data_IF_208695241061
#
_entry.id   IF_208695241061
#
_cell.length_a   1.000
_cell.length_b   1.000
_cell.length_c   1.000
_cell.angle_alpha   90.00
_cell.angle_beta   90.00
_cell.angle_gamma   90.00
#
_symmetry.space_group_name_H-M   'P 1'
#
loop_
_entity.id
_entity.type
_entity.pdbx_description
1 polymer ?
#
# COMPACT_ATOMS: atom_id res chain seq x y z
N UNK A 1 -1.04 51.29 -43.39
CA UNK A 1 -1.27 52.78 -43.98
C UNK A 1 -0.30 52.96 -45.21
N UNK A 2 -1.25 52.51 -46.48
CA UNK A 2 -0.84 51.41 -47.43
C UNK A 2 -0.90 52.09 -48.35
N UNK A 3 -1.67 53.72 -48.38
CA UNK A 3 -1.85 54.32 -50.08
C UNK A 3 -0.98 54.98 -50.26
N UNK A 4 0.07 55.49 -50.22
CA UNK A 4 1.25 56.19 -50.96
C UNK A 4 1.34 55.10 -52.09
N UNK A 5 2.31 53.88 -51.52
CA UNK A 5 2.97 52.99 -52.77
C UNK A 5 2.25 52.71 -54.20
N UNK A 6 0.63 52.32 -53.64
CA UNK A 6 -0.02 52.14 -54.93
C UNK A 6 -0.27 53.63 -55.91
N UNK A 7 -0.33 54.43 -55.37
CA UNK A 7 -0.69 55.59 -55.71
C UNK A 7 0.65 56.71 -56.84
N UNK A 8 1.79 55.93 -56.65
CA UNK A 8 3.36 56.54 -57.11
C UNK A 8 3.61 55.65 -57.91
N UNK A 9 2.94 53.79 -58.63
CA UNK A 9 3.08 52.94 -59.52
C UNK A 9 1.84 53.66 -60.45
N UNK A 10 0.59 54.36 -60.21
CA UNK A 10 0.09 54.89 -60.95
C UNK A 10 0.90 56.24 -61.67
N UNK A 11 1.51 57.14 -61.06
CA UNK A 11 2.23 58.58 -61.83
C UNK A 11 3.47 57.91 -62.51
N UNK A 12 4.24 56.92 -61.96
CA UNK A 12 5.36 56.67 -62.65
C UNK A 12 5.44 55.07 -62.49
N UNK A 13 5.36 54.53 -63.83
CA UNK A 13 5.80 53.07 -63.49
C UNK A 13 6.88 51.92 -63.25
N UNK A 14 8.06 53.19 -63.67
CA UNK A 14 9.41 52.24 -63.74
C UNK A 14 10.28 53.12 -62.35
N UNK A 15 9.72 54.08 -61.65
CA UNK A 15 10.10 54.45 -60.43
C UNK A 15 9.50 54.15 -58.98
N UNK A 16 8.25 53.52 -59.47
CA UNK A 16 7.39 53.08 -58.23
C UNK A 16 7.50 51.79 -57.93
N UNK A 17 8.07 50.79 -59.06
CA UNK A 17 8.25 49.33 -58.49
C UNK A 17 9.52 49.23 -57.46
N UNK A 18 10.71 49.74 -57.52
CA UNK A 18 11.01 49.54 -56.26
C UNK A 18 10.83 49.99 -54.74
N UNK A 19 9.95 51.13 -54.48
CA UNK A 19 9.07 51.50 -54.24
C UNK A 19 7.93 50.62 -53.73
N UNK A 20 7.56 50.12 -54.61
CA UNK A 20 6.35 48.86 -54.37
C UNK A 20 6.96 47.27 -53.86
N UNK A 21 8.36 46.84 -54.22
CA UNK A 21 8.62 45.71 -53.79
C UNK A 21 9.33 45.93 -52.18
N UNK A 22 9.70 47.30 -51.53
CA UNK A 22 9.92 47.67 -50.34
C UNK A 22 8.80 47.64 -49.58
N UNK A 23 7.60 48.57 -49.83
CA UNK A 23 6.78 48.57 -49.00
C UNK A 23 6.13 46.60 -48.89
N UNK A 24 5.68 46.35 -50.23
CA UNK A 24 5.36 44.58 -49.83
C UNK A 24 6.25 44.62 -48.93
N UNK A 25 7.36 44.33 -49.16
CA UNK A 25 8.32 43.34 -48.39
C UNK A 25 7.93 43.70 -46.60
N UNK A 26 7.89 45.15 -46.61
CA UNK A 26 7.62 45.48 -45.39
C UNK A 26 6.37 45.44 -44.53
N UNK A 27 5.18 44.96 -45.66
CA UNK A 27 4.17 44.90 -44.83
C UNK A 27 3.77 43.40 -44.71
N UNK A 28 4.90 42.21 -45.76
CA UNK A 28 4.82 40.92 -45.14
C UNK A 28 5.73 40.77 -44.14
N UNK A 29 6.94 41.48 -43.95
CA UNK A 29 7.67 41.15 -42.45
C UNK A 29 6.95 42.23 -41.11
N UNK A 30 5.98 43.05 -41.23
CA UNK A 30 4.42 43.26 -40.46
C UNK A 30 3.63 42.46 -40.11
N UNK A 31 3.50 41.85 -40.60
CA UNK A 31 2.18 41.11 -40.75
C UNK A 31 3.00 39.51 -39.99
N UNK A 32 3.85 38.87 -40.42
CA UNK A 32 5.02 37.83 -40.25
C UNK A 32 5.22 38.18 -38.63
N UNK A 33 5.36 39.53 -38.12
CA UNK A 33 6.02 40.22 -36.55
C UNK A 33 4.47 39.79 -35.81
N UNK A 34 3.43 40.12 -36.56
CA UNK A 34 1.86 40.35 -35.79
C UNK A 34 2.09 38.85 -35.59
N UNK A 35 2.23 38.31 -36.25
CA UNK A 35 1.47 36.07 -36.09
C UNK A 35 2.41 35.95 -35.20
N UNK A 36 3.51 36.11 -34.96
CA UNK A 36 4.68 35.66 -34.14
C UNK A 36 4.44 36.69 -32.75
N UNK A 37 4.48 37.63 -32.87
CA UNK A 37 3.65 37.87 -31.33
C UNK A 37 2.56 37.53 -30.70
N UNK A 38 2.08 37.37 -31.48
CA UNK A 38 0.48 36.81 -31.35
C UNK A 38 0.51 35.10 -30.46
N UNK A 39 1.66 34.40 -31.66
CA UNK A 39 1.54 33.07 -30.82
C UNK A 39 2.55 33.04 -29.73
N UNK A 40 3.52 33.73 -29.75
CA UNK A 40 4.07 33.94 -28.52
C UNK A 40 3.40 34.22 -27.14
N UNK A 41 2.57 35.49 -27.17
CA UNK A 41 1.86 35.47 -26.36
C UNK A 41 1.12 34.44 -25.72
N UNK A 42 0.43 33.35 -26.88
CA UNK A 42 -0.50 32.35 -26.53
C UNK A 42 -0.09 31.65 -25.70
N UNK A 43 1.35 31.54 -25.96
CA UNK A 43 2.46 30.30 -25.82
C UNK A 43 2.51 30.36 -23.60
N UNK A 44 2.83 31.97 -23.98
CA UNK A 44 3.37 32.18 -22.77
C UNK A 44 2.32 32.67 -21.95
N UNK A 45 0.76 32.94 -22.15
CA UNK A 45 -0.09 32.70 -21.35
C UNK A 45 -0.26 31.35 -20.74
N UNK A 46 -0.26 30.27 -21.64
CA UNK A 46 -0.03 28.63 -21.26
C UNK A 46 0.85 28.21 -20.51
N UNK A 47 1.53 29.03 -20.88
CA UNK A 47 2.86 28.27 -19.75
C UNK A 47 2.78 29.04 -18.14
N UNK A 48 1.80 30.53 -17.84
CA UNK A 48 2.02 31.04 -16.89
C UNK A 48 0.57 29.68 -16.01
N UNK A 49 -0.46 29.72 -17.09
CA UNK A 49 -1.59 28.83 -16.60
C UNK A 49 -1.22 27.71 -15.94
N UNK A 50 -0.20 26.94 -16.67
CA UNK A 50 0.49 25.75 -16.08
C UNK A 50 1.15 25.84 -14.91
N UNK A 51 2.09 26.88 -14.99
CA UNK A 51 3.34 26.93 -13.83
C UNK A 51 2.23 27.16 -12.98
N UNK A 52 1.52 27.88 -12.90
CA UNK A 52 -0.01 28.43 -11.91
C UNK A 52 -0.42 27.08 -10.86
N UNK A 53 -0.85 26.27 -11.88
CA UNK A 53 -1.28 25.29 -11.18
C UNK A 53 -0.49 24.33 -10.93
N UNK A 54 0.53 24.36 -11.17
CA UNK A 54 1.74 23.45 -10.43
C UNK A 54 2.09 23.82 -8.97
N UNK A 55 2.69 24.84 -9.25
CA UNK A 55 3.14 25.95 -8.06
C UNK A 55 1.69 25.93 -6.51
N UNK A 56 0.42 25.37 -6.95
CA UNK A 56 -0.98 25.59 -6.71
C UNK A 56 -1.08 24.57 -5.71
N UNK A 57 -1.11 23.08 -6.21
CA UNK A 57 -1.08 22.12 -6.03
C UNK A 57 -0.05 21.39 -5.21
N UNK A 58 0.90 21.61 -5.83
CA UNK A 58 2.53 20.71 -5.38
C UNK A 58 2.40 20.43 -3.75
N UNK A 59 2.52 21.61 -3.06
CA UNK A 59 2.58 21.31 -1.60
C UNK A 59 1.59 20.58 -0.88
N UNK A 60 0.00 21.04 -1.33
CA UNK A 60 -1.21 20.21 -0.93
C UNK A 60 -0.91 18.51 -1.00
N UNK A 61 -0.53 18.50 -2.24
CA UNK A 61 -0.01 17.05 -2.62
C UNK A 61 0.90 16.36 -2.03
N UNK A 62 2.14 16.43 -1.79
CA UNK A 62 3.09 16.31 -1.10
C UNK A 62 2.98 16.44 0.47
N UNK A 63 1.98 16.96 1.34
CA UNK A 63 1.64 17.13 2.51
C UNK A 63 0.43 15.67 2.46
N UNK A 64 -0.44 15.83 1.78
CA UNK A 64 -1.32 14.35 1.24
C UNK A 64 -0.46 13.22 1.80
N UNK A 65 0.72 13.03 0.66
CA UNK A 65 1.60 12.03 0.65
C UNK A 65 2.23 11.47 2.11
N UNK A 66 2.69 12.70 2.28
CA UNK A 66 3.75 12.71 3.87
C UNK A 66 2.60 12.18 5.38
N UNK A 67 1.39 12.98 4.80
CA UNK A 67 0.55 12.16 5.50
C UNK A 67 -0.07 10.58 5.45
N UNK A 68 0.07 10.15 4.96
CA UNK A 68 -0.19 8.58 4.19
C UNK A 68 1.10 7.85 4.78
N UNK A 69 2.14 8.40 3.97
CA UNK A 69 3.66 7.74 4.57
C UNK A 69 4.08 7.34 5.99
N UNK A 70 3.69 8.91 7.14
CA UNK A 70 3.84 8.57 8.28
C UNK A 70 3.03 7.61 8.96
N UNK A 71 1.83 7.49 8.63
CA UNK A 71 0.92 6.68 9.06
C UNK A 71 1.64 4.82 8.70
N UNK A 72 1.56 4.83 7.69
CA UNK A 72 2.60 3.61 7.15
C UNK A 72 3.41 3.23 7.40
N UNK A 73 4.39 3.89 8.28
CA UNK A 73 5.74 4.16 8.66
C UNK A 73 5.66 3.17 10.08
N UNK A 74 4.71 3.83 10.68
CA UNK A 74 4.66 2.87 12.33
C UNK A 74 2.81 2.94 12.18
N UNK A 75 2.39 1.90 11.19
CA UNK A 75 0.75 1.45 11.69
C UNK A 75 0.85 0.87 13.13
N UNK A 76 -0.22 0.50 13.34
CA UNK A 76 -0.68 -0.08 14.43
C UNK A 76 -0.21 -1.48 14.35
N UNK A 77 0.10 -2.26 15.38
CA UNK A 77 0.50 -3.40 15.98
C UNK A 77 -0.78 -4.38 15.20
N UNK A 78 -0.14 -5.76 14.13
CA UNK A 78 -1.09 -6.55 14.04
C UNK A 78 -2.02 -7.31 15.05
N UNK A 79 -2.97 -7.68 15.13
CA UNK A 79 -4.04 -8.14 15.92
C UNK A 79 -3.62 -9.64 15.91
N UNK A 80 -4.05 -10.71 17.11
CA UNK A 80 -3.98 -12.05 17.14
C UNK A 80 -5.59 -12.29 16.89
N UNK A 81 -6.70 -11.69 16.98
CA UNK A 81 -8.07 -11.66 16.54
C UNK A 81 -8.66 -11.84 15.31
N UNK A 82 -8.67 -13.29 14.57
CA UNK A 82 -8.70 -12.98 13.18
C UNK A 82 -9.84 -11.83 12.57
N UNK A 83 -10.94 -11.55 13.34
CA UNK A 83 -11.80 -10.31 12.87
C UNK A 83 -11.16 -9.10 12.79
N UNK A 84 -10.38 -8.63 14.08
CA UNK A 84 -9.43 -7.42 13.85
C UNK A 84 -8.38 -7.58 12.72
N UNK A 85 -7.80 -8.68 12.64
CA UNK A 85 -6.84 -8.65 11.26
C UNK A 85 -7.72 -8.21 9.93
N UNK A 86 -9.01 -8.60 9.85
CA UNK A 86 -9.76 -8.47 8.90
C UNK A 86 -9.72 -6.78 8.58
N UNK A 87 -10.53 -6.33 9.75
CA UNK A 87 -10.63 -4.85 10.03
C UNK A 87 -9.06 -3.99 9.35
N UNK A 88 -8.40 -4.28 9.90
CA UNK A 88 -6.81 -4.07 9.70
C UNK A 88 -6.34 -4.01 8.06
N UNK A 89 -6.99 -5.02 7.53
CA UNK A 89 -6.53 -5.19 5.80
C UNK A 89 -7.75 -4.07 5.26
N UNK A 90 -8.53 -4.30 5.53
CA UNK A 90 -9.55 -3.26 5.10
C UNK A 90 -9.22 -1.65 4.85
N UNK A 91 -8.54 -1.51 6.25
CA UNK A 91 -8.05 -0.26 6.49
C UNK A 91 -6.93 0.12 5.58
N UNK A 92 -5.78 -0.94 5.22
CA UNK A 92 -4.92 -0.95 4.59
C UNK A 92 -5.20 -0.81 2.90
N UNK A 93 -6.40 -1.62 2.80
CA UNK A 93 -6.85 -1.64 1.55
C UNK A 93 -7.64 -0.11 0.98
N UNK A 94 -7.72 0.72 1.96
CA UNK A 94 -8.46 2.15 1.78
C UNK A 94 -7.85 2.97 1.42
N UNK A 95 -6.29 2.91 1.84
CA UNK A 95 -4.97 3.66 1.92
C UNK A 95 -4.92 3.62 0.01
N UNK A 96 -5.09 2.01 -0.16
CA UNK A 96 -4.78 1.69 -1.75
C UNK A 96 -6.17 2.39 -2.61
N UNK A 97 -6.79 2.78 -2.47
CA UNK A 97 -8.24 3.57 -2.90
C UNK A 97 -7.90 5.21 -2.70
N UNK A 98 -7.66 5.55 -1.99
CA UNK A 98 -6.94 6.68 -1.42
C UNK A 98 -5.82 6.93 -2.64
N UNK A 99 -5.29 6.29 -3.06
CA UNK A 99 -4.11 6.69 -3.80
C UNK A 99 -4.65 6.49 -5.30
N UNK A 100 -5.36 5.70 -5.49
CA UNK A 100 -6.05 5.42 -6.56
C UNK A 100 -6.63 7.02 -6.78
N UNK A 101 -7.35 7.70 -6.18
CA UNK A 101 -8.10 8.91 -6.19
C UNK A 101 -7.16 10.11 -6.22
N UNK A 102 -5.65 10.27 -5.69
CA UNK A 102 -4.79 11.26 -6.07
C UNK A 102 -3.99 11.13 -7.21
N UNK A 103 -4.06 9.54 -8.09
CA UNK A 103 -3.41 9.07 -9.25
C UNK A 103 -3.07 10.46 -10.25
N UNK A 104 -4.69 10.74 -10.55
CA UNK A 104 -4.36 11.80 -11.60
C UNK A 104 -3.73 12.68 -11.40
N UNK A 105 -4.19 13.32 -10.23
CA UNK A 105 -3.32 14.37 -10.13
C UNK A 105 -2.36 14.69 -9.37
N UNK A 106 -1.21 13.39 -9.02
CA UNK A 106 -0.17 13.28 -9.43
C UNK A 106 0.24 12.99 -11.04
N UNK A 107 0.00 12.20 -11.29
CA UNK A 107 0.37 12.46 -12.95
C UNK A 107 0.57 13.55 -13.55
N UNK A 108 -0.30 14.29 -13.49
CA UNK A 108 -0.67 16.04 -13.62
C UNK A 108 0.21 16.83 -13.30
N UNK A 109 0.56 16.71 -12.30
CA UNK A 109 1.48 17.57 -11.58
C UNK A 109 2.97 17.24 -12.01
N UNK A 110 3.40 15.39 -12.24
CA UNK A 110 4.58 15.25 -12.80
C UNK A 110 4.93 15.22 -14.22
N UNK A 111 3.87 15.76 -14.93
CA UNK A 111 3.90 15.79 -16.59
C UNK A 111 4.13 17.35 -16.48
N UNK A 112 3.31 18.21 -15.26
CA UNK A 112 3.55 19.80 -15.72
C UNK A 112 5.23 20.18 -15.34
N UNK A 113 5.37 19.56 -13.95
CA UNK A 113 6.76 20.47 -13.26
C UNK A 113 7.81 19.33 -14.10
N UNK A 114 7.90 18.21 -15.02
CA UNK A 114 9.22 17.90 -16.30
C UNK A 114 8.76 18.85 -17.47
N UNK A 115 7.55 19.45 -18.12
CA UNK A 115 7.87 20.32 -18.73
C UNK A 115 8.28 21.76 -18.64
N UNK A 116 8.07 21.92 -16.98
CA UNK A 116 8.32 23.58 -16.94
C UNK A 116 10.08 23.21 -17.05
N UNK A 117 10.92 22.29 -16.57
CA UNK A 117 12.41 21.69 -16.51
C UNK A 117 12.93 21.71 -17.89
N UNK A 118 12.00 21.17 -18.40
CA UNK A 118 11.94 21.22 -20.24
C UNK A 118 12.38 22.31 -20.91
N UNK A 119 11.65 23.52 -20.67
CA UNK A 119 11.63 24.79 -20.77
C UNK A 119 12.29 25.58 -20.41
N UNK A 120 13.07 25.37 -19.26
CA UNK A 120 14.15 26.22 -18.74
C UNK A 120 15.71 25.72 -19.27
N UNK A 121 16.66 26.61 -18.25
CA UNK A 121 18.08 25.96 -18.99
C UNK A 121 18.66 24.45 -18.41
N UNK A 122 17.36 23.96 -17.93
CA UNK A 122 18.00 23.25 -17.24
C UNK A 122 18.17 22.94 -15.10
N UNK A 123 17.46 21.86 -14.61
CA UNK A 123 17.65 21.52 -13.17
C UNK A 123 18.94 22.45 -12.71
N UNK A 124 20.32 21.97 -13.58
CA UNK A 124 21.63 22.35 -13.46
C UNK A 124 21.97 23.98 -13.75
N UNK A 125 20.93 24.10 -14.17
CA UNK A 125 21.36 26.25 -14.34
C UNK A 125 20.48 26.64 -13.68
N UNK A 126 19.40 26.80 -13.59
CA UNK A 126 18.13 27.28 -13.08
C UNK A 126 17.56 26.92 -12.07
N UNK A 127 18.09 27.87 -10.93
CA UNK A 127 17.31 27.67 -9.48
C UNK A 127 15.84 26.95 -9.20
N UNK A 128 15.31 27.80 -9.75
CA UNK A 128 13.59 27.72 -10.40
C UNK A 128 13.16 26.14 -10.42
N UNK A 129 14.27 25.94 -11.94
CA UNK A 129 14.13 24.09 -12.47
C UNK A 129 14.35 23.24 -11.74
N UNK A 130 15.24 23.86 -10.80
CA UNK A 130 16.42 22.96 -9.27
C UNK A 130 14.63 22.70 -8.50
N UNK A 131 14.17 23.57 -7.83
CA UNK A 131 13.64 24.24 -7.08
C UNK A 131 12.41 23.03 -7.73
N UNK A 132 11.66 22.80 -8.61
CA UNK A 132 10.65 22.07 -9.34
C UNK A 132 11.22 20.26 -9.10
N UNK A 133 12.32 20.00 -9.93
CA UNK A 133 12.75 19.24 -9.76
C UNK A 133 12.77 18.75 -8.27
N UNK A 134 13.64 19.17 -7.39
CA UNK A 134 13.87 18.30 -5.98
C UNK A 134 11.78 17.99 -5.36
N UNK A 135 10.79 18.87 -5.81
CA UNK A 135 9.59 18.62 -5.26
C UNK A 135 8.93 17.21 -6.01
N UNK A 136 9.17 17.26 -7.05
CA UNK A 136 9.04 16.38 -8.23
C UNK A 136 9.57 14.92 -7.54
N UNK A 137 10.93 14.96 -7.01
CA UNK A 137 11.82 13.72 -6.77
C UNK A 137 11.05 13.34 -5.31
N UNK A 138 10.82 14.25 -4.77
CA UNK A 138 10.57 14.10 -3.06
C UNK A 138 8.99 13.52 -3.16
N UNK A 139 7.75 14.28 -4.43
CA UNK A 139 6.73 13.44 -4.49
C UNK A 139 7.18 12.28 -5.54
N UNK A 140 7.71 11.99 -5.83
CA UNK A 140 7.75 10.53 -6.59
C UNK A 140 8.54 9.38 -5.88
N UNK A 141 9.34 10.31 -4.73
CA UNK A 141 10.31 9.34 -3.61
C UNK A 141 8.29 8.91 -2.60
N UNK A 142 7.75 9.58 -2.15
CA UNK A 142 6.27 9.20 -1.16
C UNK A 142 5.72 8.66 -1.90
N UNK A 143 5.19 8.77 -3.59
CA UNK A 143 4.12 7.50 -3.66
C UNK A 143 4.96 6.06 -4.12
N UNK A 144 6.01 6.25 -4.56
CA UNK A 144 6.67 4.79 -4.43
C UNK A 144 7.10 4.34 -3.44
N UNK A 145 7.21 4.61 -2.18
CA UNK A 145 7.47 4.37 -1.06
C UNK A 145 5.86 3.67 -0.06
N UNK A 146 4.89 4.79 -0.52
CA UNK A 146 3.32 4.32 -0.21
C UNK A 146 3.47 3.47 -0.54
N UNK A 147 3.35 2.95 -1.99
CA UNK A 147 3.09 1.64 -2.71
C UNK A 147 3.94 0.51 -1.95
N UNK A 148 4.96 0.79 -1.73
CA UNK A 148 5.56 -0.67 -0.96
C UNK A 148 5.61 -0.88 0.31
N UNK A 149 4.92 -0.13 0.99
CA UNK A 149 4.54 -0.02 2.62
C UNK A 149 3.26 -1.00 2.31
N UNK A 150 2.21 -0.31 1.68
CA UNK A 150 0.72 -1.05 1.47
C UNK A 150 0.82 -1.97 1.15
N UNK A 151 1.77 -2.56 -0.09
CA UNK A 151 1.95 -3.98 -0.13
C UNK A 151 2.85 -4.68 0.41
N UNK A 152 3.97 -4.48 1.67
CA UNK A 152 4.70 -5.51 2.68
C UNK A 152 3.78 -5.39 3.59
N UNK A 153 2.56 -4.38 3.97
CA UNK A 153 1.88 -4.18 4.93
C UNK A 153 0.40 -5.30 4.87
N UNK A 154 0.26 -5.44 3.89
CA UNK A 154 -0.75 -6.01 2.98
C UNK A 154 -0.38 -7.98 3.36
N UNK A 155 1.19 -8.14 2.82
CA UNK A 155 1.60 -9.57 3.25
C UNK A 155 1.54 -9.63 4.05
N UNK A 156 2.21 -8.97 5.15
CA UNK A 156 2.26 -9.40 6.69
C UNK A 156 0.54 -9.79 7.64
N UNK A 157 -0.38 -8.88 6.93
CA UNK A 157 -1.36 -9.01 7.23
C UNK A 157 -2.28 -10.75 7.09
N UNK A 158 -2.02 -10.91 5.95
CA UNK A 158 -2.54 -12.21 5.35
C UNK A 158 -1.77 -13.29 5.93
N UNK A 159 -0.46 -13.41 6.11
CA UNK A 159 0.60 -14.38 6.48
C UNK A 159 0.46 -14.56 8.55
N UNK A 160 -0.53 -13.17 8.83
CA UNK A 160 -0.86 -13.46 10.46
C UNK A 160 -2.11 -13.88 10.13
N UNK A 161 -3.21 -13.55 9.43
CA UNK A 161 -4.44 -13.58 9.53
C UNK A 161 -4.88 -15.52 9.53
N UNK A 162 -3.51 -16.31 8.67
CA UNK A 162 -4.05 -17.57 8.32
C UNK A 162 -3.29 -17.92 9.22
N UNK A 163 -1.82 -17.84 9.70
CA UNK A 163 -1.59 -18.40 11.03
C UNK A 163 -2.71 -17.93 12.24
N UNK A 164 -3.13 -17.14 12.54
CA UNK A 164 -4.16 -16.87 13.49
C UNK A 164 -4.95 -17.86 13.27
N UNK A 165 -6.07 -17.53 12.14
CA UNK A 165 -6.81 -18.55 11.87
C UNK A 165 -6.51 -20.17 12.46
N UNK A 166 -5.15 -20.52 11.81
CA UNK A 166 -4.94 -22.14 12.19
C UNK A 166 -4.96 -22.34 13.58
N UNK A 167 -3.98 -21.50 14.16
CA UNK A 167 -4.16 -21.74 15.81
C UNK A 167 -5.31 -21.62 16.31
N UNK A 168 -6.12 -20.42 15.45
CA UNK A 168 -7.59 -20.52 16.71
C UNK A 168 -8.33 -22.48 16.87
N UNK A 169 -8.50 -22.47 15.69
CA UNK A 169 -8.91 -23.65 15.08
C UNK A 169 -8.02 -24.90 15.62
N UNK A 170 -7.00 -24.53 15.14
CA UNK A 170 -6.23 -26.57 15.80
C UNK A 170 -6.48 -26.06 17.77
N UNK A 171 -5.75 -25.06 18.13
CA UNK A 171 -6.46 -24.75 19.56
C UNK A 171 -7.63 -25.40 19.94
N UNK A 172 -9.10 -24.65 19.61
CA UNK A 172 -10.53 -25.18 19.68
C UNK A 172 -10.61 -26.71 19.58
N UNK A 173 -10.46 -27.18 18.29
CA UNK A 173 -10.29 -28.46 18.18
C UNK A 173 -9.71 -29.82 19.22
N UNK A 174 -8.21 -29.17 19.60
CA UNK A 174 -7.47 -29.56 20.30
C UNK A 174 -8.06 -29.77 22.17
N UNK A 175 -8.71 -28.90 22.84
CA UNK A 175 -9.34 -28.23 23.72
C UNK A 175 -10.55 -29.20 23.46
N UNK A 176 -11.39 -29.18 22.43
CA UNK A 176 -13.00 -30.15 22.45
C UNK A 176 -12.15 -31.44 22.51
N UNK A 177 -11.09 -32.19 21.96
CA UNK A 177 -10.86 -33.35 22.02
C UNK A 177 -9.92 -33.78 23.03
N UNK A 178 -9.71 -33.19 24.14
CA UNK A 178 -8.92 -33.19 25.35
C UNK A 178 -10.69 -33.08 26.63
N UNK A 179 -11.41 -32.55 26.44
CA UNK A 179 -12.33 -32.88 26.80
C UNK A 179 -13.33 -34.05 26.86
N UNK A 180 -13.59 -33.95 25.63
CA UNK A 180 -14.39 -35.27 25.43
C UNK A 180 -13.39 -36.30 25.65
N UNK A 181 -12.15 -36.37 25.60
CA UNK A 181 -11.25 -37.63 26.51
C UNK A 181 -11.67 -37.70 27.99
N UNK A 182 -11.48 -36.35 28.34
CA UNK A 182 -11.48 -36.77 29.94
C UNK A 182 -13.19 -37.31 30.12
N UNK A 183 -14.09 -36.71 29.55
CA UNK A 183 -15.80 -37.01 30.24
C UNK A 183 -15.54 -38.71 29.50
N UNK A 184 -15.09 -39.33 28.59
CA UNK A 184 -14.80 -40.55 28.43
C UNK A 184 -14.34 -41.50 29.29
N UNK A 185 -12.90 -41.26 29.61
CA UNK A 185 -12.46 -41.84 31.17
C UNK A 185 -13.16 -41.78 31.95
N UNK A 186 -13.76 -40.35 32.76
CA UNK A 186 -14.86 -40.76 33.39
C UNK A 186 -16.32 -41.69 33.70
N UNK A 187 -16.74 -41.84 32.29
CA UNK A 187 -17.78 -42.97 32.44
C UNK A 187 -17.10 -44.36 32.27
N UNK A 188 -15.51 -44.69 32.02
CA UNK A 188 -15.62 -45.95 32.58
C UNK A 188 -15.63 -46.17 33.99
N UNK A 189 -16.93 -47.30 33.83
CA UNK A 189 -17.02 -48.62 34.63
C UNK A 189 -15.80 -48.67 35.65
N UNK A 190 -16.28 -49.73 36.70
CA UNK A 190 -15.46 -50.31 37.93
C UNK A 190 -15.15 -51.53 36.98
N UNK A 191 -13.72 -52.18 37.26
CA UNK A 191 -13.16 -52.91 36.45
C UNK A 191 -14.16 -54.40 37.21
N UNK A 192 -14.60 -55.40 35.94
CA UNK A 192 -15.51 -56.04 36.09
C UNK A 192 -15.07 -57.36 36.89
N UNK A 193 -15.56 -58.00 37.49
CA UNK A 193 -15.11 -59.47 38.16
C UNK A 193 -15.06 -60.62 37.19
N UNK A 194 -15.47 -60.68 35.91
CA UNK A 194 -15.71 -61.82 34.93
C UNK A 194 -14.44 -61.16 34.48
N UNK A 195 -13.49 -61.94 33.93
CA UNK A 195 -12.40 -61.97 33.39
C UNK A 195 -12.17 -61.29 31.84
N UNK A 196 -13.17 -62.23 31.38
CA UNK A 196 -13.47 -61.71 30.03
C UNK A 196 -13.55 -60.38 29.83
N UNK A 197 -14.59 -59.58 30.70
CA UNK A 197 -15.11 -58.03 30.58
C UNK A 197 -13.82 -57.57 30.97
N UNK A 198 -12.58 -57.77 31.88
CA UNK A 198 -11.82 -57.05 32.24
C UNK A 198 -10.90 -57.05 31.11
N UNK A 199 -10.40 -58.21 29.72
CA UNK A 199 -9.60 -58.29 29.19
C UNK A 199 -10.32 -57.05 28.17
N UNK A 200 -11.69 -56.91 28.05
CA UNK A 200 -12.41 -56.19 26.92
C UNK A 200 -12.12 -54.64 27.49
N UNK A 201 -11.91 -54.47 28.87
CA UNK A 201 -11.51 -53.51 29.29
C UNK A 201 -10.47 -52.88 29.39
N UNK A 202 -9.83 -53.90 29.26
CA UNK A 202 -7.76 -53.11 28.88
C UNK A 202 -7.61 -53.04 27.20
N UNK A 203 -8.41 -54.09 26.60
CA UNK A 203 -8.19 -53.75 24.93
C UNK A 203 -8.83 -51.91 25.03
N UNK A 204 -9.64 -51.64 25.51
CA UNK A 204 -10.36 -50.33 25.16
C UNK A 204 -9.81 -49.04 26.00
N UNK A 205 -9.00 -49.44 27.20
CA UNK A 205 -8.04 -48.44 27.45
C UNK A 205 -6.85 -48.33 27.32
N UNK A 206 -6.21 -49.56 26.55
CA UNK A 206 -5.18 -49.49 25.95
C UNK A 206 -5.27 -48.87 24.68
N UNK A 207 -6.39 -48.90 23.46
CA UNK A 207 -6.77 -48.41 22.65
C UNK A 207 -6.80 -46.67 22.39
N UNK A 208 -7.22 -46.31 23.64
CA UNK A 208 -8.07 -45.05 24.29
C UNK A 208 -6.81 -44.28 24.36
N UNK A 209 -5.40 -45.24 25.39
CA UNK A 209 -3.95 -44.83 25.27
C UNK A 209 -3.23 -44.36 24.25
N UNK A 210 -3.54 -45.29 23.27
CA UNK A 210 -3.11 -44.69 22.12
C UNK A 210 -3.27 -43.60 21.43
N UNK A 211 -4.89 -43.38 21.68
CA UNK A 211 -5.26 -41.58 20.77
C UNK A 211 -4.93 -40.85 21.78
N UNK A 212 -4.63 -41.03 22.80
CA UNK A 212 -4.16 -39.65 24.01
C UNK A 212 -2.21 -39.64 23.82
N UNK A 213 -1.76 -40.79 23.49
CA UNK A 213 -0.55 -40.19 22.58
C UNK A 213 0.24 -39.53 21.86
N UNK A 214 -1.41 -40.05 20.50
CA UNK A 214 -1.38 -39.29 19.53
C UNK A 214 -1.63 -37.62 19.15
N UNK A 215 -2.23 -37.25 20.31
CA UNK A 215 -2.61 -35.72 21.04
C UNK A 215 -1.34 -35.28 21.43
N UNK A 216 -0.07 -35.72 21.14
CA UNK A 216 0.65 -35.05 21.68
C UNK A 216 1.46 -34.44 20.88
N UNK A 217 1.17 -34.62 19.19
CA UNK A 217 1.76 -34.03 18.26
C UNK A 217 1.48 -32.88 17.67
N UNK A 218 0.12 -32.94 18.15
CA UNK A 218 -1.38 -32.16 17.37
C UNK A 218 -1.07 -30.88 18.52
N UNK A 219 -0.63 -30.73 20.53
CA UNK A 219 -0.21 -30.17 20.93
C UNK A 219 1.12 -29.44 20.63
N UNK A 220 2.08 -29.97 20.31
CA UNK A 220 3.70 -29.39 19.64
C UNK A 220 3.30 -28.99 18.31
N UNK A 221 2.41 -28.72 17.38
CA UNK A 221 1.90 -28.12 16.36
C UNK A 221 1.19 -26.83 16.85
N UNK A 222 0.24 -26.77 17.96
CA UNK A 222 -0.44 -25.80 18.11
C UNK A 222 0.52 -24.80 19.07
N UNK A 223 1.37 -25.54 20.26
CA UNK A 223 2.58 -24.82 20.83
C UNK A 223 3.78 -23.50 19.83
N UNK A 224 4.21 -24.62 18.93
CA UNK A 224 5.16 -23.80 17.43
C UNK A 224 4.15 -22.74 16.82
N UNK A 225 3.06 -23.18 16.45
CA UNK A 225 1.89 -22.00 15.99
C UNK A 225 1.97 -20.71 17.03
N UNK A 226 1.78 -21.12 17.87
CA UNK A 226 1.46 -20.14 19.43
C UNK A 226 2.85 -19.24 19.26
N UNK A 227 3.52 -20.13 19.09
CA UNK A 227 5.28 -19.29 19.64
C UNK A 227 5.66 -17.98 18.05
N UNK A 228 5.26 -18.58 17.11
CA UNK A 228 5.43 -18.07 15.65
C UNK A 228 4.16 -16.79 15.84
N UNK A 229 3.17 -17.08 16.50
CA UNK A 229 2.24 -16.02 16.33
C UNK A 229 2.45 -14.70 17.39
N UNK A 230 3.12 -15.45 18.33
CA UNK A 230 3.51 -14.22 19.49
C UNK A 230 4.73 -13.89 18.95
N UNK A 231 5.66 -13.78 17.51
CA UNK A 231 6.49 -13.54 17.16
C UNK A 231 5.98 -12.78 15.84
N UNK A 232 4.77 -12.51 15.63
CA UNK A 232 3.91 -11.19 14.56
C UNK A 232 3.05 -10.65 14.48
N UNK A 233 2.45 -10.84 15.86
CA UNK A 233 1.59 -9.68 16.61
C UNK A 233 2.37 -8.93 17.50
N UNK A 234 1.69 -8.01 18.49
CA UNK A 234 2.07 -6.59 18.91
C UNK A 234 2.08 -7.44 20.58
N UNK A 235 3.25 -6.87 21.49
CA UNK A 235 2.78 -6.59 22.56
C UNK A 235 1.42 -6.59 23.64
N UNK A 236 0.62 -5.92 23.25
CA UNK A 236 -0.88 -6.18 23.82
C UNK A 236 -1.53 -7.42 23.82
N UNK A 237 -1.32 -7.97 22.31
CA UNK A 237 -2.45 -9.27 22.29
C UNK A 237 -1.14 -11.10 22.46
N UNK A 238 0.12 -10.50 22.90
CA UNK A 238 0.78 -11.66 23.34
C UNK A 238 0.55 -12.22 24.97
N UNK A 239 -0.25 -11.60 25.86
CA UNK A 239 -0.79 -12.31 26.85
C UNK A 239 -2.08 -13.11 26.73
N UNK A 240 -2.06 -12.94 25.40
CA UNK A 240 -4.17 -13.62 25.16
C UNK A 240 -3.60 -15.00 24.59
N UNK A 241 -2.50 -15.39 23.57
CA UNK A 241 -2.20 -16.42 23.15
C UNK A 241 -1.32 -17.24 24.32
N UNK A 242 -0.43 -16.12 24.96
CA UNK A 242 0.43 -17.31 26.54
C UNK A 242 -0.97 -18.26 27.29
N UNK A 243 -2.15 -17.35 27.48
CA UNK A 243 -2.76 -17.64 28.38
C UNK A 243 -3.46 -19.03 27.77
N UNK A 244 -3.94 -19.15 26.72
CA UNK A 244 -3.86 -20.09 26.13
C UNK A 244 -3.07 -21.36 25.40
N UNK A 245 -1.95 -21.19 25.66
CA UNK A 245 -0.83 -22.16 25.62
C UNK A 245 -0.61 -22.50 26.89
N UNK A 246 -0.74 -21.98 28.16
CA UNK A 246 -1.01 -22.20 29.26
C UNK A 246 -1.79 -23.51 29.79
N UNK A 247 -3.40 -22.75 29.70
CA UNK A 247 -4.33 -23.44 29.51
C UNK A 247 -4.38 -25.21 29.01
N UNK A 248 -3.47 -25.38 27.70
CA UNK A 248 -3.41 -26.41 26.89
C UNK A 248 -2.34 -27.00 27.98
N UNK A 249 -1.53 -26.25 28.32
CA UNK A 249 -0.35 -27.19 28.70
C UNK A 249 -0.69 -27.47 30.37
N UNK A 250 -1.82 -27.05 30.67
CA UNK A 250 -2.25 -27.52 32.06
C UNK A 250 -3.21 -28.79 31.66
N UNK A 251 -3.83 -28.71 31.00
CA UNK A 251 -4.91 -29.76 30.76
C UNK A 251 -4.42 -30.72 30.54
N UNK A 252 -3.10 -31.46 30.86
CA UNK A 252 -2.51 -33.02 31.35
C UNK A 252 -1.60 -33.49 30.27
N UNK A 253 -1.66 -33.47 29.07
CA UNK A 253 -1.07 -34.09 28.00
C UNK A 253 0.75 -33.75 28.19
N UNK A 254 0.66 -33.22 29.25
CA UNK A 254 2.42 -32.80 29.06
C UNK A 254 2.95 -33.63 30.43
N UNK A 255 1.84 -34.02 31.07
CA UNK A 255 2.57 -34.50 32.57
C UNK A 255 2.35 -36.36 32.12
N UNK A 256 2.64 -36.37 30.83
CA UNK A 256 2.77 -38.23 30.60
C UNK A 256 4.46 -38.10 30.37
N UNK A 257 4.89 -37.62 30.18
CA UNK A 257 6.68 -37.64 30.03
C UNK A 257 7.67 -37.96 31.51
N UNK A 258 6.69 -38.01 32.36
CA UNK A 258 7.36 -38.35 33.55
C UNK A 258 7.08 -38.96 35.27
N UNK A 259 6.26 -40.08 34.62
CA UNK A 259 5.66 -41.18 35.48
C UNK A 259 5.34 -42.31 35.06
#
# INVERSE_FOLDING_TARGET
>A
MNKTGPQLLELSPVEGEPIREKYTATDQLYTKLKADVKQRAATLDEAISKSTQFHDKIDPMLESLERIAERLHQPPSISVEVDKIKEQITENKTVSVDLEKLQPSYETLKQRGEEMIARSEGADKDLSAKAVQDKLDRMVFLWNDIQALVEEREVKLLDVMDLADKFWCDHTALIVTIKDSHDLLRELEEPGVDPSVVKQQQEFVEGFKEEIDGLQEELDGVLNQGAELMTACGEPDKPVIKKSLDELSASGISKKVNR
#
